data_IF_310299608938
#
_entry.id   IF_310299608938
#
_cell.length_a   1.000
_cell.length_b   1.000
_cell.length_c   1.000
_cell.angle_alpha   90.00
_cell.angle_beta   90.00
_cell.angle_gamma   90.00
#
_symmetry.space_group_name_H-M   'P 1'
#
loop_
_entity.id
_entity.type
_entity.pdbx_description
1 polymer ?
#
# COMPACT_ATOMS: atom_id res chain seq x y z
N UNK A 1 -38.63 -54.72 -40.24
CA UNK A 1 -39.70 -53.21 -41.10
C UNK A 1 -39.72 -52.44 -39.43
N UNK A 2 -38.25 -51.77 -38.93
CA UNK A 2 -38.21 -50.71 -38.06
C UNK A 2 -37.22 -50.17 -38.11
N UNK A 3 -37.03 -48.88 -38.20
CA UNK A 3 -35.70 -48.23 -38.51
C UNK A 3 -35.79 -47.30 -37.03
N UNK A 4 -34.46 -47.72 -36.51
CA UNK A 4 -34.21 -47.03 -35.37
C UNK A 4 -33.36 -46.12 -35.71
N UNK A 5 -34.27 -44.70 -35.51
CA UNK A 5 -33.20 -43.45 -35.48
C UNK A 5 -32.30 -43.17 -34.50
N UNK A 6 -30.98 -42.80 -34.72
CA UNK A 6 -29.75 -43.01 -34.11
C UNK A 6 -30.11 -41.12 -34.17
N UNK A 7 -30.33 -40.51 -32.99
CA UNK A 7 -30.23 -39.33 -32.11
C UNK A 7 -28.69 -39.60 -32.11
N UNK A 8 -28.02 -38.09 -32.59
CA UNK A 8 -26.83 -37.57 -32.29
C UNK A 8 -26.95 -36.88 -31.24
N UNK A 9 -26.41 -36.87 -30.12
CA UNK A 9 -26.54 -35.60 -29.13
C UNK A 9 -25.41 -35.31 -28.98
N UNK A 10 -24.87 -33.78 -29.70
CA UNK A 10 -23.81 -32.90 -30.08
C UNK A 10 -23.85 -32.01 -28.77
N UNK A 11 -23.27 -32.68 -27.87
CA UNK A 11 -22.57 -31.40 -26.74
C UNK A 11 -22.19 -30.66 -27.17
N UNK A 12 -22.63 -29.53 -26.91
CA UNK A 12 -21.14 -28.31 -27.68
C UNK A 12 -21.35 -27.97 -26.21
N UNK A 13 -19.25 -28.13 -25.74
CA UNK A 13 -19.07 -28.02 -24.91
C UNK A 13 -18.78 -26.37 -24.84
N UNK A 14 -19.15 -25.64 -24.02
CA UNK A 14 -19.02 -24.26 -23.47
C UNK A 14 -17.91 -24.19 -22.74
N UNK A 15 -16.50 -24.28 -23.26
CA UNK A 15 -15.92 -23.37 -22.57
C UNK A 15 -15.94 -21.88 -21.96
N UNK A 16 -16.72 -21.79 -20.51
CA UNK A 16 -16.68 -20.92 -19.93
C UNK A 16 -14.83 -20.62 -20.00
N UNK A 17 -14.37 -19.36 -20.33
CA UNK A 17 -13.20 -19.14 -20.49
C UNK A 17 -13.46 -17.84 -19.31
N UNK A 18 -13.51 -18.47 -18.38
CA UNK A 18 -13.35 -17.25 -16.61
C UNK A 18 -12.36 -16.40 -16.94
N UNK A 19 -12.77 -15.29 -17.76
CA UNK A 19 -11.73 -14.15 -17.48
C UNK A 19 -11.61 -13.67 -15.68
N UNK A 20 -10.26 -14.19 -15.47
CA UNK A 20 -10.32 -14.06 -14.23
C UNK A 20 -10.08 -12.53 -13.78
N UNK A 21 -11.13 -12.02 -13.48
CA UNK A 21 -11.07 -10.62 -12.98
C UNK A 21 -9.80 -10.07 -12.00
N UNK A 22 -9.03 -9.58 -13.02
CA UNK A 22 -7.40 -9.00 -12.64
C UNK A 22 -8.10 -7.99 -11.75
N UNK A 23 -7.71 -7.05 -10.84
CA UNK A 23 -7.81 -6.32 -9.82
C UNK A 23 -7.49 -4.89 -10.64
N UNK A 24 -8.09 -4.35 -11.37
CA UNK A 24 -7.56 -3.50 -12.03
C UNK A 24 -7.63 -2.17 -10.83
N UNK A 25 -6.40 -1.09 -11.30
CA UNK A 25 -6.73 0.08 -10.95
C UNK A 25 -7.25 1.60 -11.41
N UNK A 26 -8.01 2.17 -10.72
CA UNK A 26 -8.43 3.23 -11.32
C UNK A 26 -8.07 4.14 -11.59
N UNK A 27 -7.59 4.87 -12.90
CA UNK A 27 -6.89 6.21 -12.91
C UNK A 27 -7.46 7.25 -13.37
N UNK A 28 -8.19 7.87 -12.71
CA UNK A 28 -9.34 8.75 -12.84
C UNK A 28 -10.17 8.81 -14.08
N UNK A 29 -10.76 9.35 -15.43
CA UNK A 29 -11.41 9.69 -16.38
C UNK A 29 -11.42 8.49 -17.55
N UNK A 30 -11.84 7.52 -17.27
CA UNK A 30 -11.46 6.38 -18.33
C UNK A 30 -10.32 5.73 -18.49
N UNK A 31 -9.57 5.36 -17.89
CA UNK A 31 -8.02 4.47 -17.67
C UNK A 31 -8.32 3.76 -16.62
N UNK A 32 -7.51 2.42 -17.03
CA UNK A 32 -7.40 1.66 -16.02
C UNK A 32 -6.04 0.63 -16.12
N UNK A 33 -5.07 0.52 -15.23
CA UNK A 33 -4.13 -0.64 -14.78
C UNK A 33 -3.82 -1.35 -14.77
N UNK A 34 -3.61 -2.64 -15.04
CA UNK A 34 -3.20 -4.11 -14.36
C UNK A 34 -2.47 -3.54 -12.55
N UNK A 35 -1.47 -2.85 -12.84
CA UNK A 35 -0.70 -2.68 -11.55
C UNK A 35 -0.31 -1.48 -11.86
N UNK A 36 -0.07 -0.66 -10.51
CA UNK A 36 0.93 0.45 -10.37
C UNK A 36 2.29 0.40 -9.83
N UNK A 37 2.66 -1.21 -9.26
CA UNK A 37 4.08 -1.14 -8.89
C UNK A 37 4.04 -2.49 -9.60
N UNK A 38 5.43 -2.75 -9.91
CA UNK A 38 6.16 -3.94 -10.31
C UNK A 38 7.22 -4.30 -9.09
N UNK A 39 7.47 -5.10 -8.41
CA UNK A 39 8.65 -5.63 -7.69
C UNK A 39 8.90 -6.64 -8.27
N UNK A 40 10.28 -6.99 -8.60
CA UNK A 40 11.42 -7.87 -9.03
C UNK A 40 11.95 -8.51 -7.81
N UNK A 41 11.52 -8.26 -7.04
CA UNK A 41 12.16 -8.91 -5.42
C UNK A 41 13.96 -8.95 -5.36
N UNK A 42 14.20 -10.15 -4.89
CA UNK A 42 15.73 -10.15 -5.04
C UNK A 42 16.16 -10.25 -6.00
N UNK A 43 17.73 -9.64 -6.50
CA UNK A 43 17.42 -9.91 -7.76
C UNK A 43 19.20 -10.08 -7.81
N UNK A 44 19.68 -10.86 -8.85
CA UNK A 44 21.38 -10.48 -8.61
C UNK A 44 21.95 -9.14 -9.51
N UNK A 45 22.76 -8.86 -8.88
CA UNK A 45 23.91 -7.62 -9.88
C UNK A 45 24.18 -7.70 -10.79
N UNK A 46 24.84 -9.00 -11.15
CA UNK A 46 25.20 -9.58 -12.54
C UNK A 46 24.58 -10.81 -13.35
N UNK A 47 22.53 -10.36 -12.98
CA UNK A 47 21.79 -11.07 -13.72
C UNK A 47 21.46 -10.30 -14.87
N UNK A 48 22.08 -9.73 -15.00
CA UNK A 48 21.32 -8.35 -15.96
C UNK A 48 20.58 -7.48 -16.17
N UNK A 49 20.07 -7.20 -17.02
CA UNK A 49 18.48 -6.03 -17.19
C UNK A 49 17.61 -6.75 -17.33
N UNK A 50 16.65 -6.45 -16.51
CA UNK A 50 15.01 -7.13 -16.15
C UNK A 50 14.03 -6.61 -16.44
N UNK A 51 13.14 -6.80 -16.74
CA UNK A 51 11.89 -6.09 -17.53
C UNK A 51 10.39 -6.91 -17.53
N UNK A 52 9.53 -5.80 -16.83
CA UNK A 52 8.15 -5.81 -16.82
C UNK A 52 7.26 -5.37 -18.02
N UNK A 53 5.67 -5.56 -17.88
CA UNK A 53 4.85 -4.87 -18.45
C UNK A 53 3.75 -4.13 -17.76
N UNK A 54 3.66 -3.13 -18.18
CA UNK A 54 2.39 -2.27 -17.52
C UNK A 54 0.88 -2.53 -18.63
N UNK A 55 0.14 -3.00 -18.07
CA UNK A 55 -0.68 -2.80 -19.17
C UNK A 55 -1.93 -1.72 -19.18
N UNK A 56 -2.07 -1.11 -19.82
CA UNK A 56 -3.39 -0.33 -19.60
C UNK A 56 -4.60 -0.37 -20.40
N UNK A 57 -6.00 -0.46 -20.08
CA UNK A 57 -6.92 -0.23 -20.77
C UNK A 57 -7.53 0.64 -20.56
N UNK A 58 -7.94 1.54 -21.64
CA UNK A 58 -9.28 2.67 -22.22
C UNK A 58 -10.49 2.10 -22.27
N UNK A 59 -11.40 2.65 -20.98
CA UNK A 59 -12.62 2.24 -20.22
C UNK A 59 -13.41 3.51 -20.37
N UNK A 60 -12.77 4.62 -20.92
CA UNK A 60 -13.61 5.78 -21.56
C UNK A 60 -14.47 5.26 -23.01
N UNK A 61 -14.68 6.96 -23.23
CA UNK A 61 -15.84 6.71 -24.56
C UNK A 61 -14.57 7.40 -26.00
N UNK A 62 -13.61 7.83 -25.75
CA UNK A 62 -12.58 8.58 -26.94
C UNK A 62 -11.72 7.79 -26.99
N UNK A 63 -10.91 7.98 -27.97
CA UNK A 63 -9.28 6.93 -27.91
C UNK A 63 -8.37 7.79 -27.09
N UNK A 64 -7.52 7.15 -26.25
CA UNK A 64 -6.52 7.61 -25.43
C UNK A 64 -5.24 7.19 -25.79
N UNK A 65 -4.47 8.21 -26.50
CA UNK A 65 -2.80 7.95 -26.66
C UNK A 65 -1.59 8.38 -25.62
N UNK A 66 -0.61 7.06 -25.49
CA UNK A 66 0.34 7.85 -24.53
C UNK A 66 1.02 8.25 -25.33
N UNK A 67 1.09 9.84 -25.13
CA UNK A 67 2.05 10.75 -25.90
C UNK A 67 3.48 10.73 -25.32
N UNK A 68 3.59 10.34 -24.05
CA UNK A 68 4.78 10.72 -23.72
C UNK A 68 5.52 9.53 -22.25
N UNK A 69 6.56 8.77 -21.95
CA UNK A 69 6.58 8.20 -20.67
C UNK A 69 8.38 8.67 -20.14
N UNK A 70 7.99 8.90 -19.22
CA UNK A 70 8.82 10.01 -18.51
C UNK A 70 10.23 8.90 -17.16
N UNK A 71 11.13 8.57 -17.16
CA UNK A 71 11.66 7.90 -16.05
C UNK A 71 12.31 8.34 -15.22
N UNK A 72 12.94 8.40 -13.92
CA UNK A 72 13.48 9.27 -13.12
C UNK A 72 14.96 8.73 -13.02
N UNK A 73 15.43 7.63 -13.56
CA UNK A 73 16.62 8.26 -14.25
C UNK A 73 17.47 7.28 -15.46
N UNK A 74 18.12 7.27 -15.96
CA UNK A 74 18.93 6.82 -17.17
C UNK A 74 18.73 5.38 -17.21
N UNK A 75 18.83 4.73 -15.95
CA UNK A 75 18.94 3.16 -15.68
C UNK A 75 17.28 2.37 -16.17
N UNK A 76 16.75 3.00 -16.70
CA UNK A 76 15.12 2.60 -17.03
C UNK A 76 14.81 3.19 -18.68
N UNK A 77 15.08 2.06 -19.48
CA UNK A 77 14.73 2.05 -20.60
C UNK A 77 13.22 1.75 -20.58
N UNK A 78 12.27 2.54 -21.57
CA UNK A 78 10.87 2.31 -21.72
C UNK A 78 10.42 2.03 -23.40
N UNK A 79 9.40 1.33 -23.46
CA UNK A 79 9.02 0.83 -24.94
C UNK A 79 7.34 1.14 -24.75
N UNK A 80 6.60 1.77 -25.49
CA UNK A 80 5.24 1.98 -25.18
C UNK A 80 3.82 1.97 -26.89
N UNK A 81 3.20 1.59 -26.48
CA UNK A 81 1.70 1.25 -27.58
C UNK A 81 1.54 2.94 -28.23
N UNK A 82 2.35 3.23 -29.42
CA UNK A 82 2.21 4.49 -29.74
C UNK A 82 1.10 4.77 -30.60
N UNK A 83 0.04 3.80 -30.79
CA UNK A 83 -0.91 4.37 -31.75
C UNK A 83 -2.11 4.57 -30.92
N UNK A 84 -3.32 4.87 -31.16
CA UNK A 84 -4.26 5.26 -30.68
C UNK A 84 -5.05 4.18 -30.48
N UNK A 85 -5.21 4.04 -28.62
CA UNK A 85 -6.28 3.15 -27.85
C UNK A 85 -7.31 3.60 -27.91
N UNK A 86 -7.76 2.64 -28.32
CA UNK A 86 -9.91 2.95 -28.88
C UNK A 86 -10.48 2.64 -27.41
N UNK A 87 -11.40 2.25 -27.15
CA UNK A 87 -12.40 2.39 -26.15
C UNK A 87 -12.80 0.56 -25.73
N UNK A 88 -12.24 0.32 -24.61
CA UNK A 88 -12.40 -1.14 -24.57
C UNK A 88 -10.99 -1.62 -25.08
N UNK A 89 -9.85 -0.85 -25.77
CA UNK A 89 -8.68 -1.43 -26.13
C UNK A 89 -7.86 -1.48 -24.71
N UNK A 90 -6.58 -2.55 -25.35
CA UNK A 90 -5.30 -2.53 -24.17
C UNK A 90 -3.86 -1.46 -25.28
N UNK A 91 -3.38 -0.84 -24.15
CA UNK A 91 -2.05 -0.59 -24.52
C UNK A 91 -0.90 -1.49 -23.47
N UNK A 92 0.60 -1.21 -23.92
CA UNK A 92 1.58 -1.65 -23.67
C UNK A 92 1.98 -0.78 -22.81
N UNK A 93 2.97 -0.82 -22.13
CA UNK A 93 4.34 0.24 -21.28
C UNK A 93 5.32 -1.08 -20.87
N UNK A 94 6.19 -1.18 -21.85
CA UNK A 94 7.41 -2.40 -21.03
C UNK A 94 8.38 -1.24 -20.19
N UNK A 95 9.13 -1.73 -19.24
CA UNK A 95 9.80 -0.72 -19.00
C UNK A 95 11.49 -2.02 -18.35
N UNK A 96 12.28 -1.58 -18.79
CA UNK A 96 14.09 -2.69 -18.49
C UNK A 96 14.58 -1.59 -17.42
N UNK A 97 14.49 -2.42 -16.23
CA UNK A 97 15.67 -1.53 -15.50
C UNK A 97 17.24 -2.21 -15.89
N UNK A 98 18.06 -1.93 -16.00
CA UNK A 98 19.43 -2.08 -16.16
C UNK A 98 20.26 -2.81 -15.47
N UNK A 99 20.16 -2.51 -13.13
CA UNK A 99 20.37 -3.38 -12.61
C UNK A 99 21.92 -3.31 -12.44
N UNK A 100 22.35 -2.05 -12.52
CA UNK A 100 23.97 -1.99 -12.61
C UNK A 100 24.56 -0.87 -11.43
N UNK A 101 23.41 -0.06 -10.63
CA UNK A 101 23.68 0.95 -9.65
C UNK A 101 24.00 0.47 -8.42
N UNK A 102 24.38 -0.72 -8.47
CA UNK A 102 24.81 -1.64 -6.96
C UNK A 102 24.33 -2.11 -6.57
N UNK A 103 24.09 -2.95 -5.06
CA UNK A 103 23.86 -3.88 -3.74
C UNK A 103 22.98 -3.23 -2.99
N UNK A 104 21.93 -2.87 -3.47
CA UNK A 104 20.80 -2.21 -2.77
C UNK A 104 19.50 -2.15 -3.44
N UNK A 105 18.40 -1.74 -2.40
CA UNK A 105 17.29 -1.69 -2.64
C UNK A 105 17.26 -0.23 -3.60
N UNK A 106 16.11 -0.58 -4.62
CA UNK A 106 15.63 0.74 -5.94
C UNK A 106 14.45 0.68 -6.30
N UNK A 107 13.92 1.96 -6.28
CA UNK A 107 12.14 2.31 -6.53
C UNK A 107 12.51 3.29 -7.49
N UNK A 108 12.23 3.24 -8.52
CA UNK A 108 12.39 3.49 -9.52
C UNK A 108 10.86 3.95 -10.20
N UNK A 109 10.43 5.10 -10.71
CA UNK A 109 9.09 5.66 -10.91
C UNK A 109 9.13 5.98 -12.64
N UNK A 110 8.12 5.94 -13.57
CA UNK A 110 7.54 6.10 -14.31
C UNK A 110 6.31 7.06 -14.48
N UNK A 111 6.50 7.93 -15.25
CA UNK A 111 5.64 9.04 -15.45
C UNK A 111 5.12 8.72 -16.94
N UNK A 112 3.71 8.37 -17.16
CA UNK A 112 3.13 8.19 -18.04
C UNK A 112 1.95 9.37 -18.26
N UNK A 113 2.07 10.22 -19.61
CA UNK A 113 1.31 11.38 -20.22
C UNK A 113 0.24 10.27 -20.90
N UNK A 114 -0.91 10.54 -21.02
CA UNK A 114 -2.15 10.06 -21.85
C UNK A 114 -2.73 11.43 -22.20
N UNK A 115 -3.20 11.53 -23.51
CA UNK A 115 -4.35 12.70 -23.89
C UNK A 115 -5.39 12.51 -22.75
N UNK A 116 -6.19 13.66 -22.90
CA UNK A 116 -7.46 14.05 -22.32
C UNK A 116 -7.20 13.50 -20.59
N UNK A 117 -6.17 13.09 -20.20
CA UNK A 117 -5.95 12.88 -18.55
C UNK A 117 -4.84 13.78 -18.21
N UNK A 118 -5.27 14.89 -16.65
CA UNK A 118 -4.86 15.82 -16.28
C UNK A 118 -3.87 15.31 -15.65
N UNK A 119 -4.20 14.22 -14.76
CA UNK A 119 -3.09 13.76 -14.21
C UNK A 119 -1.98 12.92 -15.02
N UNK A 120 -0.75 12.74 -14.52
CA UNK A 120 -0.31 12.04 -15.24
C UNK A 120 -0.23 10.46 -14.03
N UNK A 121 -0.06 9.21 -15.31
CA UNK A 121 -0.21 7.83 -14.42
C UNK A 121 1.26 7.52 -14.15
N UNK A 122 1.69 7.37 -12.75
CA UNK A 122 2.60 7.17 -11.90
C UNK A 122 2.50 5.61 -11.94
N UNK A 123 3.67 5.04 -12.45
CA UNK A 123 3.74 3.32 -12.16
C UNK A 123 5.24 3.38 -11.57
N UNK A 124 5.82 2.33 -10.47
CA UNK A 124 6.92 2.41 -10.01
C UNK A 124 7.42 0.85 -10.15
N UNK A 125 8.42 0.64 -10.12
CA UNK A 125 9.29 -0.58 -10.26
C UNK A 125 10.76 -0.46 -9.11
N UNK A 126 10.28 -1.60 -8.15
CA UNK A 126 11.02 -1.93 -6.98
C UNK A 126 11.72 -3.18 -6.91
N UNK A 127 12.61 -3.28 -6.48
CA UNK A 127 13.53 -4.66 -6.07
C UNK A 127 14.63 -4.22 -5.31
N UNK A 128 15.41 -5.02 -4.65
CA UNK A 128 16.95 -5.32 -4.39
C UNK A 128 17.82 -5.86 -5.19
N UNK A 129 18.28 -5.10 -5.37
CA UNK A 129 19.55 -5.66 -6.04
C UNK A 129 20.67 -6.25 -5.03
N UNK A 130 21.39 -7.74 -5.62
CA UNK A 130 22.09 -8.35 -4.51
C UNK A 130 23.80 -8.85 -5.32
N UNK A 131 24.62 -8.44 -3.95
CA UNK A 131 25.51 -9.03 -4.62
C UNK A 131 26.05 -10.57 -4.67
N UNK A 132 25.69 -11.04 -3.39
CA UNK A 132 25.20 -12.42 -3.23
C UNK A 132 23.93 -13.13 -2.77
N UNK A 133 23.98 -14.80 -3.84
CA UNK A 133 23.01 -15.36 -3.34
C UNK A 133 22.54 -15.65 -2.14
N UNK A 134 21.44 -15.13 -1.45
CA UNK A 134 21.41 -15.67 -0.03
C UNK A 134 20.30 -16.90 -0.55
N UNK A 135 20.05 -17.87 0.58
CA UNK A 135 18.65 -18.92 0.69
C UNK A 135 17.64 -17.84 0.65
N UNK A 136 16.56 -18.56 0.69
CA UNK A 136 15.32 -17.88 0.30
C UNK A 136 14.64 -17.94 1.77
N UNK A 137 15.08 -19.20 2.80
CA UNK A 137 14.15 -19.04 3.82
C UNK A 137 15.28 -17.75 5.27
N UNK A 138 16.65 -17.29 4.53
CA UNK A 138 17.10 -16.22 5.03
C UNK A 138 16.31 -14.81 4.74
N UNK A 139 15.98 -14.89 3.11
CA UNK A 139 15.48 -13.70 3.13
C UNK A 139 14.19 -13.36 3.45
N UNK A 140 13.32 -14.44 3.63
CA UNK A 140 11.82 -14.51 3.85
C UNK A 140 11.70 -15.29 5.09
N UNK A 141 11.70 -14.08 6.05
CA UNK A 141 11.72 -15.07 7.33
C UNK A 141 10.17 -14.96 8.44
N UNK A 142 9.17 -14.66 7.44
CA UNK A 142 7.73 -14.66 8.19
C UNK A 142 7.35 -15.96 7.35
N UNK A 143 7.00 -16.93 8.35
CA UNK A 143 6.52 -18.37 7.10
C UNK A 143 4.72 -18.60 7.38
N UNK A 144 4.05 -18.99 6.60
CA UNK A 144 2.78 -19.45 6.46
C UNK A 144 2.92 -20.93 6.35
N UNK A 145 3.52 -21.93 7.12
CA UNK A 145 3.74 -23.12 6.63
C UNK A 145 5.00 -23.12 5.31
N UNK A 146 4.99 -23.61 4.48
CA UNK A 146 5.62 -23.16 3.02
C UNK A 146 5.61 -22.13 2.52
N UNK A 147 5.00 -21.73 2.53
CA UNK A 147 4.80 -20.18 2.24
C UNK A 147 5.36 -19.12 3.10
N UNK A 148 6.32 -18.03 2.20
CA UNK A 148 7.33 -17.25 3.37
C UNK A 148 7.19 -15.85 2.74
N UNK A 149 7.48 -14.83 3.35
CA UNK A 149 7.69 -13.40 3.10
C UNK A 149 8.44 -12.65 3.85
N UNK A 150 8.41 -11.41 3.51
CA UNK A 150 9.85 -10.87 4.41
C UNK A 150 9.25 -9.86 5.63
N UNK A 151 8.03 -9.57 5.93
CA UNK A 151 7.19 -8.96 6.72
C UNK A 151 5.72 -9.19 7.01
N UNK A 152 5.23 -9.72 7.93
CA UNK A 152 3.94 -9.98 8.63
C UNK A 152 3.16 -8.68 8.29
N UNK A 153 3.53 -8.01 8.26
CA UNK A 153 2.66 -6.55 8.23
C UNK A 153 3.11 -5.46 7.05
N UNK A 154 2.35 -5.10 6.08
CA UNK A 154 3.53 -4.69 5.08
C UNK A 154 2.36 -3.41 4.46
N UNK A 155 2.97 -2.31 4.35
CA UNK A 155 2.86 -1.10 4.31
C UNK A 155 2.43 -0.98 3.08
N UNK A 156 0.71 0.02 2.91
CA UNK A 156 0.33 0.20 1.57
C UNK A 156 0.13 1.92 1.26
N UNK A 157 0.94 2.68 2.56
CA UNK A 157 0.99 4.05 3.01
C UNK A 157 0.15 4.89 2.87
N UNK A 158 -0.76 5.94 2.51
CA UNK A 158 -1.19 7.36 3.01
C UNK A 158 -2.32 7.05 1.64
N UNK A 159 -3.64 7.19 2.10
CA UNK A 159 -4.29 6.84 1.27
C UNK A 159 -5.13 8.32 1.47
N UNK A 160 -6.52 8.28 0.47
CA UNK A 160 -7.33 9.57 0.73
C UNK A 160 -8.50 8.57 0.84
N UNK A 161 -9.44 9.28 1.79
CA UNK A 161 -10.44 8.93 2.05
C UNK A 161 -11.30 8.13 0.63
N UNK A 162 -11.80 6.86 0.44
CA UNK A 162 -12.38 6.47 -0.46
C UNK A 162 -11.85 6.21 -2.25
N UNK A 163 -10.40 7.10 -1.77
CA UNK A 163 -9.88 6.32 -2.75
C UNK A 163 -8.96 4.73 -2.67
N UNK A 164 -8.05 4.48 -3.53
CA UNK A 164 -7.08 3.38 -3.49
C UNK A 164 -6.07 3.35 -3.87
N UNK A 165 -5.35 2.56 -3.12
CA UNK A 165 -3.74 1.93 -3.87
C UNK A 165 -3.38 0.69 -3.63
N UNK A 166 -2.88 0.41 -4.70
CA UNK A 166 -2.20 -0.61 -4.45
C UNK A 166 -0.85 -0.49 -4.91
N UNK A 167 -0.05 -1.91 -4.12
CA UNK A 167 1.25 -2.29 -4.01
C UNK A 167 1.68 -3.59 -3.96
N UNK A 168 2.64 -3.88 -4.13
CA UNK A 168 2.90 -5.21 -4.74
C UNK A 168 4.44 -5.56 -3.41
N UNK A 169 4.50 -7.19 -3.19
CA UNK A 169 5.49 -7.65 -2.17
C UNK A 169 5.96 -9.09 -2.93
N UNK A 170 7.11 -9.47 -2.71
CA UNK A 170 7.49 -10.27 -3.06
C UNK A 170 7.19 -11.83 -2.00
N UNK A 171 6.51 -12.80 -2.26
CA UNK A 171 6.30 -14.20 -1.10
C UNK A 171 7.50 -15.36 -1.98
N UNK A 172 7.72 -16.24 -0.94
CA UNK A 172 8.51 -17.46 -1.33
C UNK A 172 8.20 -17.98 -1.21
N UNK A 173 8.22 -19.47 -1.74
CA UNK A 173 8.30 -20.89 -1.97
C UNK A 173 9.25 -21.75 -0.97
N UNK A 174 9.45 -22.29 0.02
CA UNK A 174 10.31 -22.81 0.49
C UNK A 174 10.46 -24.19 0.79
N UNK A 175 9.20 -24.37 0.26
CA UNK A 175 9.19 -26.24 -0.21
C UNK A 175 10.03 -27.16 -1.19
N UNK A 176 10.38 -28.09 -1.71
CA UNK A 176 10.98 -28.59 -3.16
C UNK A 176 9.40 -29.30 -3.92
N UNK A 177 8.73 -28.57 -3.72
CA UNK A 177 6.90 -28.72 -5.06
C UNK A 177 6.72 -27.35 -5.19
N UNK A 178 5.87 -27.26 -6.27
CA UNK A 178 5.37 -26.66 -6.29
C UNK A 178 4.06 -26.40 -5.62
N UNK A 179 3.38 -24.62 -5.03
CA UNK A 179 2.59 -24.96 -4.06
C UNK A 179 0.98 -23.78 -4.84
N UNK A 180 0.05 -24.13 -4.72
CA UNK A 180 -0.87 -22.94 -5.13
C UNK A 180 -1.16 -22.47 -3.61
N UNK A 181 -1.55 -20.88 -3.82
CA UNK A 181 -2.00 -20.14 -2.47
C UNK A 181 -3.43 -19.72 -3.04
N UNK A 182 -4.27 -19.55 -1.79
CA UNK A 182 -4.80 -18.57 -2.11
C UNK A 182 -5.19 -18.20 -0.73
N UNK A 183 -6.34 -17.48 -0.37
CA UNK A 183 -6.43 -16.18 0.55
C UNK A 183 -7.79 -16.60 1.09
N UNK A 184 -8.34 -16.46 2.92
CA UNK A 184 -9.53 -16.31 3.50
C UNK A 184 -9.76 -14.98 4.26
N UNK A 185 -10.80 -15.08 5.04
CA UNK A 185 -10.93 -13.83 5.98
C UNK A 185 -10.03 -12.86 5.28
N UNK A 186 -10.81 -12.68 4.09
CA UNK A 186 -9.75 -11.19 3.67
C UNK A 186 -10.75 -10.28 4.09
N UNK A 187 -10.28 -9.09 4.68
CA UNK A 187 -10.95 -7.75 4.76
C UNK A 187 -11.39 -7.30 3.66
N UNK A 188 -12.83 -6.58 4.37
CA UNK A 188 -13.71 -5.91 3.15
C UNK A 188 -13.02 -5.17 1.84
N UNK A 189 -12.40 -4.06 2.28
CA UNK A 189 -11.78 -3.35 1.64
C UNK A 189 -10.11 -3.66 1.23
N UNK A 190 -9.69 -5.09 1.09
CA UNK A 190 -8.62 -5.73 0.65
C UNK A 190 -8.51 -6.51 -0.33
N UNK A 191 -8.18 -6.39 -1.56
CA UNK A 191 -7.89 -7.53 -2.79
C UNK A 191 -6.74 -7.74 -2.86
N UNK A 192 -6.26 -8.94 -3.21
CA UNK A 192 -4.95 -9.80 -3.04
C UNK A 192 -5.12 -10.18 -4.63
N UNK A 193 -3.83 -10.51 -5.28
CA UNK A 193 -3.68 -11.40 -6.26
C UNK A 193 -2.61 -11.38 -6.37
N UNK A 194 -2.12 -12.80 -6.49
CA UNK A 194 -0.47 -13.41 -6.75
C UNK A 194 -0.35 -14.37 -7.80
N UNK A 195 0.59 -13.56 -8.59
CA UNK A 195 1.40 -14.67 -9.68
C UNK A 195 3.10 -14.71 -9.78
N UNK A 196 3.58 -15.84 -10.35
CA UNK A 196 2.74 -17.20 -10.81
C UNK A 196 2.11 -17.72 -9.24
N UNK A 197 0.94 -18.63 -10.14
CA UNK A 197 0.36 -19.46 -8.98
C UNK A 197 -0.06 -20.58 -10.04
N UNK A 198 0.13 -21.85 -9.31
CA UNK A 198 0.88 -22.01 -8.46
C UNK A 198 2.59 -21.33 -8.51
N UNK A 199 3.05 -21.18 -7.36
CA UNK A 199 4.64 -20.85 -7.05
C UNK A 199 5.56 -21.81 -7.00
N UNK A 200 6.11 -21.95 -7.96
CA UNK A 200 7.04 -23.00 -7.97
C UNK A 200 8.19 -23.13 -7.35
N UNK A 201 8.82 -24.64 -7.05
CA UNK A 201 9.58 -25.11 -6.23
C UNK A 201 10.55 -24.23 -5.60
N UNK A 202 11.19 -24.17 -4.44
CA UNK A 202 12.14 -22.80 -4.28
C UNK A 202 11.95 -21.30 -5.38
N UNK A 203 10.72 -21.37 -5.50
CA UNK A 203 10.42 -20.07 -6.66
C UNK A 203 9.91 -19.16 -5.81
N UNK A 204 9.50 -17.75 -6.72
CA UNK A 204 8.75 -16.50 -5.94
C UNK A 204 7.84 -16.27 -6.81
N UNK A 205 6.83 -15.49 -6.15
CA UNK A 205 5.53 -14.97 -6.86
C UNK A 205 5.33 -13.63 -6.20
N UNK A 206 4.62 -12.73 -7.10
CA UNK A 206 4.42 -11.20 -6.94
C UNK A 206 3.10 -11.53 -6.03
N UNK A 207 2.79 -10.82 -4.97
CA UNK A 207 1.68 -11.30 -4.56
C UNK A 207 1.43 -9.49 -4.12
N UNK A 208 0.31 -9.22 -5.47
CA UNK A 208 0.13 -7.88 -5.41
C UNK A 208 -1.43 -7.28 -4.53
N UNK A 209 -0.96 -6.16 -3.79
CA UNK A 209 -2.20 -6.30 -3.33
C UNK A 209 -2.80 -4.73 -3.62
N UNK A 210 -4.62 -4.43 -3.15
CA UNK A 210 -5.02 -2.94 -3.00
C UNK A 210 -5.52 -3.07 -2.00
N UNK A 211 -5.54 -1.93 -1.55
CA UNK A 211 -6.75 -1.38 -0.21
C UNK A 211 -7.27 0.01 -0.86
N UNK A 212 -8.65 -0.18 -0.19
CA UNK A 212 -9.93 1.01 -1.07
C UNK A 212 -10.18 1.70 0.56
N UNK A 213 -10.09 2.73 0.68
CA UNK A 213 -9.89 3.39 2.19
C UNK A 213 -11.37 3.70 2.12
N UNK A 214 -12.02 3.27 3.42
CA UNK A 214 -13.35 3.00 3.82
C UNK A 214 -13.68 4.42 4.19
N UNK A 215 -14.67 5.01 4.23
CA UNK A 215 -14.94 6.79 4.39
C UNK A 215 -15.48 6.91 5.44
N UNK A 216 -15.84 5.87 6.35
CA UNK A 216 -16.04 5.73 7.99
C UNK A 216 -14.49 5.61 8.50
N UNK A 217 -13.16 5.56 8.16
CA UNK A 217 -12.64 5.27 8.71
C UNK A 217 -10.99 6.08 8.23
N UNK A 218 -10.80 6.91 10.03
CA UNK A 218 -9.33 7.90 9.46
C UNK A 218 -8.38 6.90 9.94
N UNK A 219 -6.88 7.38 9.77
CA UNK A 219 -5.70 7.29 10.31
C UNK A 219 -5.31 5.92 10.11
N UNK A 220 -4.38 5.73 10.92
CA UNK A 220 -3.95 3.71 10.75
C UNK A 220 -5.12 2.79 11.10
N UNK A 221 -5.09 2.24 9.82
CA UNK A 221 -6.42 1.10 9.38
C UNK A 221 -5.49 -0.19 8.94
N UNK A 222 -5.89 -1.52 9.64
CA UNK A 222 -5.12 -3.06 9.30
C UNK A 222 -6.18 -3.96 8.28
N UNK A 223 -5.46 -4.24 7.85
CA UNK A 223 -6.33 -5.03 7.19
C UNK A 223 -5.57 -6.68 6.97
N UNK A 224 -5.85 -7.88 6.73
CA UNK A 224 -6.09 -9.12 7.27
C UNK A 224 -6.98 -10.12 6.21
N UNK A 225 -5.79 -11.10 5.91
CA UNK A 225 -5.91 -12.34 4.90
C UNK A 225 -5.45 -13.50 5.47
N UNK A 226 -6.27 -14.79 5.74
CA UNK A 226 -5.88 -15.68 5.59
C UNK A 226 -4.94 -16.58 4.91
N UNK A 227 -3.56 -16.75 4.78
CA UNK A 227 -2.90 -17.56 3.56
C UNK A 227 -3.44 -19.06 3.27
N UNK A 228 -4.09 -19.52 2.76
CA UNK A 228 -3.99 -21.21 2.10
C UNK A 228 -3.38 -21.80 1.35
N UNK A 229 -2.55 -22.33 1.75
CA UNK A 229 -1.54 -23.12 0.72
C UNK A 229 -2.28 -24.77 0.44
N UNK A 230 -2.02 -25.17 -0.42
CA UNK A 230 -2.43 -26.27 -0.91
C UNK A 230 -3.85 -26.92 -0.30
N UNK A 231 -5.02 -25.76 0.11
CA UNK A 231 -5.86 -25.69 0.57
C UNK A 231 -5.94 -25.98 2.65
N UNK A 232 -5.10 -26.47 3.03
CA UNK A 232 -4.91 -25.76 4.71
C UNK A 232 -4.47 -23.94 4.67
N UNK A 233 -5.03 -23.46 5.81
CA UNK A 233 -4.73 -22.55 6.34
C UNK A 233 -3.90 -22.23 7.04
N UNK A 234 -2.97 -21.36 7.06
CA UNK A 234 -1.51 -21.13 7.98
C UNK A 234 -2.10 -19.50 8.67
N UNK A 235 -1.33 -19.78 9.96
CA UNK A 235 -0.92 -18.05 10.16
C UNK A 235 0.33 -18.18 10.81
N UNK A 236 0.99 -17.28 11.00
CA UNK A 236 2.59 -16.90 11.35
C UNK A 236 2.97 -17.48 12.63
N UNK A 237 3.82 -17.20 13.28
CA UNK A 237 4.55 -17.85 14.92
C UNK A 237 3.50 -17.67 15.77
N UNK A 238 3.21 -16.31 15.62
CA UNK A 238 2.20 -15.11 16.48
C UNK A 238 0.59 -15.49 16.45
N UNK A 239 0.05 -16.07 15.72
CA UNK A 239 -1.34 -16.67 15.34
C UNK A 239 -1.54 -15.37 14.55
N UNK A 240 -1.09 -15.02 13.67
CA UNK A 240 -1.58 -13.78 12.82
C UNK A 240 -1.71 -14.21 11.44
N UNK A 241 -2.78 -13.52 10.77
CA UNK A 241 -2.66 -13.61 9.31
C UNK A 241 -1.94 -12.76 8.31
N UNK A 242 -1.68 -12.38 7.03
CA UNK A 242 -1.04 -11.87 6.53
C UNK A 242 -1.58 -10.10 6.77
N UNK A 243 -1.12 -9.36 6.98
CA UNK A 243 -1.75 -8.10 7.41
C UNK A 243 -0.76 -6.82 6.13
N UNK A 244 -1.75 -6.09 6.65
CA UNK A 244 -1.53 -4.74 5.33
C UNK A 244 -2.01 -3.60 6.13
N UNK A 245 -1.34 -2.30 6.07
CA UNK A 245 -2.00 -0.78 6.65
C UNK A 245 -1.85 -0.31 6.12
N UNK A 246 -2.86 1.15 5.95
CA UNK A 246 -2.89 1.75 5.43
C UNK A 246 -3.53 3.04 6.16
N UNK A 247 -2.48 4.59 5.83
CA UNK A 247 -2.68 5.51 6.69
C UNK A 247 -3.83 6.54 6.09
N UNK A 248 -5.29 6.17 6.42
CA UNK A 248 -6.78 6.92 5.75
C UNK A 248 -6.67 8.72 6.26
N UNK A 249 -6.80 9.42 5.29
CA UNK A 249 -6.70 11.07 5.77
C UNK A 249 -8.04 11.41 4.24
N UNK A 250 -8.49 12.98 5.06
CA UNK A 250 -9.18 13.26 4.16
C UNK A 250 -8.76 13.88 2.39
N UNK A 251 -9.64 13.49 1.29
CA UNK A 251 -9.13 14.07 0.13
C UNK A 251 -9.64 15.76 -0.12
N UNK A 252 -8.38 16.43 -0.59
CA UNK A 252 -8.21 17.69 0.01
C UNK A 252 -8.20 17.98 -1.85
N UNK A 253 -8.42 17.42 -2.63
CA UNK A 253 -8.00 17.91 -4.10
C UNK A 253 -9.15 18.27 -4.59
N UNK A 254 -9.98 18.58 -4.21
CA UNK A 254 -11.18 19.53 -4.71
C UNK A 254 -10.98 20.53 -4.11
N UNK A 255 -10.28 20.87 -2.57
CA UNK A 255 -10.64 22.33 -2.57
C UNK A 255 -9.34 23.69 -3.00
N UNK A 256 -10.29 24.47 -3.30
CA UNK A 256 -9.28 25.74 -4.10
C UNK A 256 -8.58 26.40 -3.10
N UNK A 257 -7.73 27.36 -3.90
CA UNK A 257 -6.67 27.85 -2.99
C UNK A 257 -7.10 29.27 -2.21
N UNK A 258 -8.55 29.83 -1.95
CA UNK A 258 -8.97 30.68 -1.11
C UNK A 258 -9.98 29.54 -0.24
N UNK A 259 -10.47 28.80 -0.42
CA UNK A 259 -11.06 27.56 0.13
C UNK A 259 -9.79 27.47 1.47
N UNK A 260 -8.75 27.15 0.90
CA UNK A 260 -7.62 26.98 2.24
C UNK A 260 -6.98 27.80 2.89
N UNK A 261 -6.89 29.13 2.17
CA UNK A 261 -6.33 30.50 3.01
C UNK A 261 -7.36 30.66 4.32
N UNK A 262 -8.81 30.24 3.92
CA UNK A 262 -9.81 30.15 5.30
C UNK A 262 -9.89 28.59 6.24
N UNK A 263 -9.34 27.80 5.55
CA UNK A 263 -9.31 26.60 6.28
C UNK A 263 -8.57 26.55 7.48
N UNK A 264 -8.96 25.71 8.71
CA UNK A 264 -8.60 25.21 9.84
C UNK A 264 -6.84 25.12 9.79
N UNK A 265 -6.61 26.16 10.46
CA UNK A 265 -4.97 25.73 11.09
C UNK A 265 -4.28 25.87 12.43
N UNK A 266 -4.38 24.98 12.73
CA UNK A 266 -3.97 24.36 14.16
C UNK A 266 -2.41 24.75 14.19
N UNK A 267 -1.77 25.54 15.26
CA UNK A 267 -0.45 26.21 15.44
C UNK A 267 -0.64 25.42 16.79
N UNK A 268 0.91 24.67 16.96
CA UNK A 268 1.37 23.84 18.54
C UNK A 268 1.88 24.52 19.00
N UNK A 269 2.31 24.88 20.41
CA UNK A 269 2.80 25.20 20.80
C UNK A 269 4.28 24.91 20.93
N UNK A 270 4.17 23.32 21.41
CA UNK A 270 5.16 22.94 20.92
C UNK A 270 5.09 21.38 20.21
N UNK A 271 5.89 20.76 19.60
CA UNK A 271 5.57 19.70 18.67
C UNK A 271 6.04 18.09 19.55
N UNK A 272 6.81 18.81 20.58
CA UNK A 272 7.93 17.25 21.06
C UNK A 272 7.34 17.76 22.77
N UNK A 273 6.94 16.96 23.07
CA UNK A 273 6.90 16.72 24.84
C UNK A 273 8.46 15.76 25.65
N UNK A 274 9.11 16.27 26.26
CA UNK A 274 10.36 16.01 26.73
C UNK A 274 10.03 15.33 27.94
N UNK A 275 9.98 14.28 28.49
CA UNK A 275 9.73 13.29 29.71
C UNK A 275 11.05 13.08 30.60
N UNK A 276 12.46 13.65 30.19
CA UNK A 276 13.20 13.53 30.78
C UNK A 276 13.74 11.80 30.98
N UNK A 277 14.09 11.27 32.15
CA UNK A 277 14.51 10.17 32.30
C UNK A 277 13.28 9.87 33.33
N UNK A 278 12.73 8.21 33.22
CA UNK A 278 12.18 7.95 34.55
C UNK A 278 12.17 6.46 34.39
N UNK A 279 11.75 5.85 35.59
CA UNK A 279 12.02 4.33 35.63
C UNK A 279 10.80 3.34 34.52
N UNK A 280 11.22 2.59 33.97
CA UNK A 280 10.54 1.41 33.28
C UNK A 280 9.25 1.34 33.99
N UNK A 281 7.87 1.01 33.63
CA UNK A 281 6.66 0.76 33.94
C UNK A 281 6.10 2.37 34.43
N UNK A 282 6.57 2.95 34.54
CA UNK A 282 6.04 4.69 34.84
C UNK A 282 5.30 4.82 33.70
N UNK A 283 3.42 5.67 34.00
CA UNK A 283 3.02 6.39 33.04
C UNK A 283 3.48 7.57 32.78
N UNK A 284 4.11 8.02 31.44
CA UNK A 284 4.31 9.48 30.56
C UNK A 284 3.16 10.05 30.26
N UNK A 285 2.98 11.16 30.90
CA UNK A 285 1.64 12.13 30.98
C UNK A 285 2.27 13.55 30.09
N UNK A 286 1.93 13.25 28.45
CA UNK A 286 2.49 14.33 27.39
C UNK A 286 1.21 15.14 27.22
N UNK A 287 1.20 16.90 27.29
CA UNK A 287 0.43 17.45 27.63
C UNK A 287 0.92 18.39 26.15
N UNK A 288 -0.33 18.54 25.09
CA UNK A 288 -0.12 19.36 24.02
C UNK A 288 -0.86 20.27 23.74
N UNK A 289 -0.67 21.57 23.70
CA UNK A 289 -1.45 22.66 23.29
C UNK A 289 -1.69 23.21 22.30
N UNK A 290 -2.46 23.56 21.41
CA UNK A 290 -2.88 24.24 20.19
C UNK A 290 -3.82 25.67 19.97
N UNK A 291 -3.47 26.20 19.01
CA UNK A 291 -4.26 27.58 18.85
C UNK A 291 -4.64 27.25 17.17
N UNK A 292 -6.58 27.22 17.19
CA UNK A 292 -6.71 27.35 15.89
C UNK A 292 -6.70 28.74 15.03
N UNK A 293 -5.36 29.10 14.38
CA UNK A 293 -5.37 30.29 13.49
C UNK A 293 -6.29 30.62 12.14
N UNK A 294 -6.97 29.28 12.08
CA UNK A 294 -7.96 29.38 10.61
C UNK A 294 -9.40 30.31 10.69
N UNK A 295 -9.58 29.95 9.97
CA UNK A 295 -11.16 30.41 10.09
C UNK A 295 -12.05 29.61 10.00
N UNK A 296 -11.77 28.48 9.96
CA UNK A 296 -12.88 27.60 9.75
C UNK A 296 -12.43 26.47 11.66
N UNK A 297 -13.97 26.15 12.04
CA UNK A 297 -13.28 25.29 13.19
C UNK A 297 -12.36 24.00 12.75
N UNK A 298 -11.74 23.61 13.40
CA UNK A 298 -10.61 22.43 13.79
C UNK A 298 -11.25 21.23 14.48
N UNK A 299 -11.21 20.35 13.59
CA UNK A 299 -11.36 19.22 14.40
C UNK A 299 -10.71 17.86 13.74
N UNK A 300 -9.78 17.18 15.13
CA UNK A 300 -8.97 15.65 14.96
C UNK A 300 -10.07 15.23 14.71
N UNK A 301 -9.54 14.09 13.58
CA UNK A 301 -10.84 12.61 13.27
C UNK A 301 -10.40 11.83 14.25
N UNK A 302 -8.82 11.46 14.23
CA UNK A 302 -8.18 10.24 14.36
C UNK A 302 -7.22 10.50 14.95
N UNK A 303 -6.66 10.14 16.16
CA UNK A 303 -4.96 9.74 17.21
C UNK A 303 -4.84 8.60 17.08
N UNK A 304 -3.70 8.11 16.38
CA UNK A 304 -3.09 6.95 16.45
C UNK A 304 -1.48 7.37 16.93
N UNK A 305 -1.00 6.54 18.37
CA UNK A 305 0.20 6.24 18.70
C UNK A 305 1.13 5.24 18.35
N UNK A 306 2.25 5.35 17.87
CA UNK A 306 3.53 4.23 17.59
C UNK A 306 4.00 3.68 19.15
N UNK A 307 2.91 3.02 19.92
CA UNK A 307 3.21 2.78 21.08
C UNK A 307 2.13 1.52 21.49
N UNK A 308 2.42 0.64 22.06
CA UNK A 308 1.65 -0.91 22.14
C UNK A 308 0.27 -0.26 23.33
N UNK A 309 0.63 0.32 24.23
CA UNK A 309 -0.05 1.12 25.31
C UNK A 309 -0.53 2.53 25.51
N UNK A 310 -1.46 2.74 25.15
CA UNK A 310 -0.94 4.11 25.31
C UNK A 310 -3.28 4.70 25.29
N UNK A 311 -3.43 5.98 25.69
CA UNK A 311 -5.03 6.54 25.33
C UNK A 311 -4.33 7.84 25.52
N UNK A 312 -5.75 8.72 25.37
CA UNK A 312 -5.40 10.23 25.20
C UNK A 312 -6.91 11.03 25.70
N UNK A 313 -6.65 11.83 26.27
CA UNK A 313 -7.87 12.84 26.18
C UNK A 313 -8.94 13.11 25.16
N UNK A 314 -10.29 13.24 25.73
CA UNK A 314 -11.14 13.98 24.50
C UNK A 314 -10.36 15.49 23.95
N UNK A 315 -10.15 15.91 22.50
CA UNK A 315 -9.86 16.78 21.74
C UNK A 315 -11.31 17.40 20.90
N UNK A 316 -11.74 18.54 21.58
CA UNK A 316 -12.70 19.07 21.43
C UNK A 316 -12.30 20.15 19.91
N UNK A 317 -13.53 20.15 19.23
CA UNK A 317 -13.24 21.18 17.82
C UNK A 317 -13.16 22.25 18.28
N UNK A 318 -11.84 23.18 17.92
CA UNK A 318 -11.50 24.09 17.96
C UNK A 318 -11.73 25.32 17.32
N UNK A 319 -13.03 26.31 17.79
CA UNK A 319 -13.62 27.46 17.12
C UNK A 319 -12.45 28.50 16.38
N UNK A 320 -12.50 28.82 14.97
CA UNK A 320 -11.63 30.34 15.44
C UNK A 320 -11.14 30.65 16.09
N UNK A 321 -9.18 30.98 16.74
CA UNK A 321 -8.86 31.36 17.73
C UNK A 321 -8.73 30.93 18.71
N UNK A 322 -9.51 29.75 19.13
CA UNK A 322 -10.10 29.00 20.23
C UNK A 322 -8.07 28.50 20.48
N UNK A 323 -8.02 27.78 21.81
CA UNK A 323 -6.55 27.40 21.99
C UNK A 323 -7.47 25.59 22.58
N UNK A 324 -7.06 24.77 22.52
CA UNK A 324 -7.47 23.04 23.12
C UNK A 324 -6.08 22.57 23.76
N UNK A 325 -6.21 22.29 24.80
CA UNK A 325 -4.97 21.59 25.29
C UNK A 325 -5.58 20.30 25.65
N UNK A 326 -5.27 19.26 25.03
CA UNK A 326 -5.21 16.97 25.19
C UNK A 326 -4.14 16.97 25.91
N UNK A 327 -3.99 15.67 26.22
CA UNK A 327 -3.01 14.89 27.49
C UNK A 327 -2.96 13.17 26.32
N UNK A 328 -1.87 12.78 26.08
CA UNK A 328 -1.77 11.81 25.96
C UNK A 328 -0.58 10.80 26.98
N UNK A 329 -1.26 9.26 27.45
CA UNK A 329 -0.67 8.82 28.32
C UNK A 329 -0.13 7.68 27.57
N UNK A 330 1.08 7.43 28.00
CA UNK A 330 2.25 6.08 27.55
C UNK A 330 2.37 5.47 28.43
N UNK A 331 2.19 4.35 28.80
CA UNK A 331 2.60 3.47 29.56
C UNK A 331 3.77 2.82 29.39
N UNK A 332 4.68 2.81 30.16
CA UNK A 332 6.12 2.37 29.71
C UNK A 332 6.60 1.04 29.92
N UNK A 333 5.57 0.25 30.59
CA UNK A 333 5.59 -1.35 31.17
C UNK A 333 6.47 -2.10 30.12
N UNK A 334 6.18 -2.09 29.03
CA UNK A 334 6.69 -3.09 28.05
C UNK A 334 7.38 -2.65 26.83
N UNK A 335 7.51 -1.32 27.32
CA UNK A 335 9.13 -0.53 26.34
C UNK A 335 10.38 -1.21 26.58
N UNK A 336 11.62 -0.81 25.45
CA UNK A 336 12.66 -1.64 26.34
C UNK A 336 13.25 -0.17 27.21
N UNK A 337 14.50 -0.51 28.00
CA UNK A 337 14.93 0.61 28.47
C UNK A 337 15.99 1.00 27.71
N UNK A 338 16.56 2.60 27.67
CA UNK A 338 17.50 3.08 26.81
C UNK A 338 16.47 4.87 26.36
N UNK A 339 16.77 5.15 25.16
CA UNK A 339 16.10 5.71 24.47
C UNK A 339 14.63 5.94 23.66
N UNK A 340 13.55 6.31 24.56
CA UNK A 340 12.28 6.01 23.52
C UNK A 340 12.12 7.56 23.01
N UNK A 341 11.29 7.37 21.73
CA UNK A 341 10.75 8.44 20.92
C UNK A 341 9.14 7.53 20.47
N UNK A 342 7.88 8.43 21.17
CA UNK A 342 6.45 7.85 20.51
C UNK A 342 6.25 8.87 19.69
N UNK A 343 5.87 8.77 18.78
CA UNK A 343 4.93 9.28 17.52
C UNK A 343 3.55 9.27 17.66
N UNK A 344 2.84 10.32 18.03
CA UNK A 344 1.39 10.65 18.37
C UNK A 344 1.11 11.05 16.97
N UNK A 345 0.01 10.71 16.16
CA UNK A 345 -0.35 10.77 15.00
C UNK A 345 -1.50 11.36 14.73
N UNK A 346 -2.23 13.03 14.52
CA UNK A 346 -3.45 13.42 14.60
C UNK A 346 -3.91 13.21 12.73
N UNK A 347 -4.97 12.70 12.44
CA UNK A 347 -5.30 12.62 11.57
C UNK A 347 -6.54 13.88 11.69
N UNK A 348 -6.80 14.85 10.97
CA UNK A 348 -7.41 16.92 10.84
C UNK A 348 -7.75 16.58 9.51
N UNK A 349 -9.26 17.43 10.08
CA UNK A 349 -9.84 18.57 8.75
C UNK A 349 -9.12 19.86 7.93
N UNK A 350 -8.10 19.83 8.68
CA UNK A 350 -6.89 20.70 7.84
C UNK A 350 -6.31 20.23 6.56
N UNK A 351 -6.69 21.16 5.40
CA UNK A 351 -6.35 20.76 4.01
C UNK A 351 -4.63 21.18 4.21
N UNK A 352 -4.18 22.26 5.08
CA UNK A 352 -3.23 22.46 5.34
C UNK A 352 -2.04 21.22 6.27
N UNK A 353 -2.65 21.16 6.84
CA UNK A 353 -2.06 20.14 7.76
C UNK A 353 -2.65 18.71 8.26
N UNK A 354 -3.31 17.76 7.04
CA UNK A 354 -4.06 16.43 7.12
C UNK A 354 -3.81 15.51 8.35
N UNK A 355 -2.27 15.11 8.30
CA UNK A 355 -1.83 15.01 9.11
C UNK A 355 -0.84 15.31 10.19
N UNK A 356 -0.56 16.04 11.36
CA UNK A 356 0.01 16.28 12.83
C UNK A 356 0.56 15.10 13.49
N UNK A 357 1.88 15.03 13.20
CA UNK A 357 2.70 14.14 14.24
C UNK A 357 3.48 14.83 15.23
N UNK A 358 3.09 14.73 16.60
CA UNK A 358 3.51 15.06 17.48
C UNK A 358 4.48 14.13 18.57
N UNK A 359 5.53 14.56 18.96
CA UNK A 359 6.37 13.96 19.56
C UNK A 359 6.82 13.52 21.27
N UNK A 360 6.94 12.22 21.81
CA UNK A 360 7.41 12.14 23.12
C UNK A 360 8.75 11.39 23.39
N UNK A 361 9.43 12.04 23.57
CA UNK A 361 11.00 11.52 24.03
C UNK A 361 11.17 11.54 25.41
N UNK A 362 12.09 10.45 25.40
CA UNK A 362 12.99 11.00 26.92
C UNK A 362 13.74 9.64 27.04
N UNK A 363 13.85 8.98 28.23
CA UNK A 363 15.20 8.22 28.39
C UNK A 363 14.31 7.08 29.72
N UNK A 364 14.24 5.82 29.59
CA UNK A 364 13.98 4.62 30.36
C UNK A 364 14.74 4.26 30.95
N UNK A 365 15.09 4.19 32.21
CA UNK A 365 16.16 3.38 33.28
C UNK A 365 15.78 2.40 34.17
#
# INVERSE_FOLDING_TARGET
>A
MNMLKRIIITVLSFVLAGAAMQGQVKIGDGIEIDKTVHNFGDIMLDSGPVSCTFTLKNTGDKAAVIYNVVTTCGCTNVEWTKEPIRPGQTGKISATYTNDEGPYPFDKSLTIYISDIKKPVIVRLRGVSMAEKKPLAELYSVHYGPLAIKDAVNKVGNLEQGGQKSDAVVVANLSDSPISVSFTDISDNLSLRLAPNPIPAKGTAELSFTVTADRSLWGKNFYWATPVVNGKSYTNKDGEGLGFWAFTKEDFSKVSEEQKAKAARPMFKESTYSFGKKSKGETVHAEFTFKNEGKTPFQVYRVNADACCWSHSDIPVAQPGESVTFRVHVDTKDMPKGEVLTIVTLTTNSPLRPIVNLFIAGWLE
#
